data_IF_818591112041
#
_entry.id   IF_818591112041
#
_cell.length_a   1.000
_cell.length_b   1.000
_cell.length_c   1.000
_cell.angle_alpha   90.00
_cell.angle_beta   90.00
_cell.angle_gamma   90.00
#
_symmetry.space_group_name_H-M   'P 1'
#
loop_
_entity.id
_entity.type
_entity.pdbx_description
1 polymer ?
#
# COMPACT_ATOMS: atom_id res chain seq x y z
N UNK A 1 4.74 0.06 2.71
CA UNK A 1 4.14 1.13 2.96
C UNK A 1 2.39 1.03 2.83
N UNK A 2 2.33 -0.41 2.19
CA UNK A 2 0.66 -0.87 2.47
C UNK A 2 0.35 -1.51 3.79
N UNK A 3 1.08 -2.07 4.46
CA UNK A 3 0.81 -3.47 5.50
C UNK A 3 0.69 -3.02 6.59
N UNK A 4 0.08 -1.74 6.97
CA UNK A 4 -0.35 -1.25 8.75
C UNK A 4 -2.04 -0.55 8.40
N UNK A 5 -2.70 -1.17 9.68
CA UNK A 5 -4.19 -0.64 9.67
C UNK A 5 -3.92 0.54 9.51
N UNK A 6 -4.89 1.67 8.64
CA UNK A 6 -4.99 2.98 8.04
C UNK A 6 -6.35 3.49 8.15
N UNK A 7 -6.93 4.55 8.61
CA UNK A 7 -8.25 5.07 8.37
C UNK A 7 -8.54 5.03 6.85
N UNK A 8 -9.70 4.72 6.34
CA UNK A 8 -10.27 4.89 4.94
C UNK A 8 -9.65 6.11 4.14
N UNK A 9 -9.91 7.18 4.85
CA UNK A 9 -9.31 8.42 4.15
C UNK A 9 -7.91 8.27 3.90
N UNK A 10 -7.00 8.20 4.59
CA UNK A 10 -5.68 7.44 4.49
C UNK A 10 -5.33 6.81 3.81
N UNK A 11 -6.31 5.57 3.64
CA UNK A 11 -6.32 4.25 2.19
C UNK A 11 -6.56 5.00 0.84
N UNK A 12 -7.43 5.91 0.84
CA UNK A 12 -7.69 6.37 -0.16
C UNK A 12 -6.57 7.27 -0.98
N UNK A 13 -6.17 8.37 0.01
CA UNK A 13 -5.18 9.37 -0.08
C UNK A 13 -3.65 8.77 -0.52
N UNK A 14 -3.37 7.68 0.43
CA UNK A 14 -2.25 6.76 -0.45
C UNK A 14 -2.52 5.91 -1.66
N UNK A 15 -3.40 5.19 -2.16
CA UNK A 15 -3.77 4.82 -3.16
C UNK A 15 -3.87 5.67 -4.45
N UNK A 16 -4.50 7.06 -4.22
CA UNK A 16 -4.34 7.58 -5.07
C UNK A 16 -3.15 8.12 -5.59
N UNK A 17 -2.38 8.38 -4.77
CA UNK A 17 -0.90 9.01 -4.90
C UNK A 17 -0.28 7.30 -6.00
N UNK A 18 -0.44 6.48 -5.32
CA UNK A 18 0.38 5.05 -5.69
C UNK A 18 -0.50 4.87 -7.02
N UNK A 19 -1.45 5.14 -7.56
CA UNK A 19 -2.06 5.21 -8.57
C UNK A 19 -1.14 5.73 -9.77
N UNK A 20 -1.47 7.01 -9.25
CA UNK A 20 -0.11 7.82 -10.73
C UNK A 20 1.66 7.38 -10.63
N UNK A 21 1.71 7.06 -9.24
CA UNK A 21 3.25 6.85 -9.25
C UNK A 21 3.37 5.41 -9.75
N UNK A 22 2.50 4.06 -9.66
CA UNK A 22 3.08 3.02 -10.44
C UNK A 22 3.01 3.37 -12.03
N UNK A 23 1.64 3.81 -12.13
CA UNK A 23 1.62 3.85 -14.05
C UNK A 23 2.82 4.52 -14.17
N UNK A 24 3.52 5.81 -14.36
CA UNK A 24 4.49 6.48 -13.89
C UNK A 24 5.98 5.67 -14.03
N UNK A 25 5.74 4.35 -13.10
CA UNK A 25 7.25 3.92 -12.92
C UNK A 25 7.44 3.11 -13.98
N UNK A 26 5.61 2.43 -14.34
CA UNK A 26 5.63 1.21 -15.47
C UNK A 26 6.12 1.88 -16.80
N UNK A 27 5.58 3.00 -17.35
CA UNK A 27 6.12 4.39 -18.45
C UNK A 27 7.67 4.24 -18.39
N UNK A 28 8.13 4.73 -17.63
CA UNK A 28 9.53 5.15 -17.06
C UNK A 28 10.38 3.89 -17.28
N UNK A 29 10.41 2.93 -16.65
CA UNK A 29 11.17 1.83 -16.74
C UNK A 29 11.34 1.03 -18.09
N UNK A 30 10.03 1.40 -19.30
CA UNK A 30 10.19 0.90 -20.21
C UNK A 30 10.53 1.49 -21.38
N UNK A 31 10.91 2.65 -21.07
CA UNK A 31 11.69 4.11 -22.27
C UNK A 31 10.04 4.80 -22.86
N UNK A 32 9.01 4.85 -22.03
CA UNK A 32 7.50 5.35 -22.57
C UNK A 32 7.56 6.94 -21.92
N UNK A 33 7.08 7.61 -22.76
CA UNK A 33 6.42 8.62 -22.07
C UNK A 33 5.14 8.90 -20.90
N UNK A 34 5.19 9.10 -19.86
CA UNK A 34 4.50 9.20 -19.00
C UNK A 34 2.60 9.44 -19.06
N UNK A 35 1.96 8.95 -18.49
CA UNK A 35 0.33 9.68 -18.77
C UNK A 35 -0.16 10.35 -16.87
N UNK A 36 -0.85 11.22 -17.10
CA UNK A 36 -1.84 11.66 -15.74
C UNK A 36 -2.89 11.38 -15.98
N UNK A 37 -3.89 11.16 -14.49
CA UNK A 37 -4.96 11.16 -14.14
C UNK A 37 -5.92 10.17 -14.75
N UNK A 38 -7.19 10.75 -15.93
CA UNK A 38 -7.97 9.52 -16.67
C UNK A 38 -7.24 9.44 -17.63
N UNK A 39 -5.80 10.20 -18.13
CA UNK A 39 -5.48 9.91 -19.39
C UNK A 39 -4.60 8.27 -19.17
N UNK A 40 -4.34 8.01 -17.94
CA UNK A 40 -3.62 6.57 -17.47
C UNK A 40 -4.11 5.63 -18.22
N UNK A 41 -5.21 5.11 -18.12
CA UNK A 41 -6.03 3.17 -18.20
C UNK A 41 -5.77 3.04 -19.76
N UNK A 42 -5.81 4.67 -20.86
CA UNK A 42 -5.80 5.16 -22.04
C UNK A 42 -4.93 4.39 -22.90
N UNK A 43 -3.87 5.18 -21.86
CA UNK A 43 -2.31 5.38 -22.63
C UNK A 43 -1.67 3.40 -22.02
N UNK A 44 -2.07 3.13 -20.72
CA UNK A 44 -1.38 1.94 -20.52
C UNK A 44 -2.11 1.36 -21.22
N UNK A 45 -3.19 0.90 -21.72
CA UNK A 45 -3.88 -0.25 -22.67
C UNK A 45 -3.42 -0.41 -23.88
N UNK A 46 -2.84 0.70 -24.04
CA UNK A 46 -2.30 0.94 -25.72
C UNK A 46 -0.43 0.62 -25.81
N UNK A 47 -0.14 0.07 -24.65
CA UNK A 47 1.13 0.05 -24.13
C UNK A 47 1.32 -1.41 -24.12
N UNK A 48 0.12 -1.46 -23.37
CA UNK A 48 0.23 -3.14 -22.61
C UNK A 48 -1.59 -3.31 -22.11
N UNK A 49 -2.73 -4.31 -22.89
CA UNK A 49 -3.90 -4.56 -22.55
C UNK A 49 -3.98 -5.13 -21.57
N UNK A 50 -3.11 -5.87 -21.37
CA UNK A 50 -3.32 -7.18 -20.10
C UNK A 50 -3.10 -6.53 -18.49
N UNK A 51 -1.73 -5.61 -18.69
CA UNK A 51 -1.78 -4.76 -17.37
C UNK A 51 -2.42 -3.82 -17.50
N UNK A 52 -3.50 -2.86 -18.57
CA UNK A 52 -4.16 -2.49 -18.17
C UNK A 52 -5.29 -3.26 -17.45
N UNK A 53 -5.92 -4.05 -17.74
CA UNK A 53 -7.13 -4.80 -16.99
C UNK A 53 -6.94 -5.01 -15.35
N UNK A 54 -5.61 -5.55 -15.09
CA UNK A 54 -4.91 -5.57 -14.03
C UNK A 54 -4.69 -4.58 -12.94
N UNK A 55 -4.47 -3.34 -13.83
CA UNK A 55 -4.29 -2.58 -13.09
C UNK A 55 -5.66 -1.49 -12.98
N UNK A 56 -6.07 -1.60 -13.50
CA UNK A 56 -8.11 -1.23 -13.41
C UNK A 56 -8.53 -1.60 -12.27
N UNK A 57 -8.76 -3.05 -12.65
CA UNK A 57 -9.40 -4.07 -11.27
C UNK A 57 -8.50 -3.73 -9.92
N UNK A 58 -7.11 -3.83 -9.70
CA UNK A 58 -6.37 -3.73 -8.75
C UNK A 58 -7.16 -2.34 -7.49
N UNK A 59 -7.34 -1.18 -8.69
CA UNK A 59 -7.29 0.04 -7.89
C UNK A 59 -8.56 0.22 -8.03
N UNK A 60 -9.62 -0.33 -8.46
CA UNK A 60 -11.18 -0.63 -8.71
C UNK A 60 -11.45 -0.88 -7.27
N UNK A 61 -11.00 -2.14 -6.99
CA UNK A 61 -10.69 -2.84 -5.37
C UNK A 61 -10.30 -2.28 -4.55
N UNK A 62 -9.47 -1.22 -4.25
CA UNK A 62 -8.80 -0.55 -3.72
C UNK A 62 -9.83 0.55 -3.25
N UNK A 63 -10.45 1.27 -4.14
CA UNK A 63 -11.31 2.64 -3.70
C UNK A 63 -12.63 1.94 -3.48
N UNK A 64 -13.05 0.86 -4.13
CA UNK A 64 -14.24 0.45 -3.91
C UNK A 64 -14.45 -0.34 -2.31
N UNK A 65 -13.69 -0.90 -1.91
CA UNK A 65 -13.68 -2.34 -0.75
C UNK A 65 -13.14 -1.78 -0.03
N UNK A 66 -11.79 -1.06 0.16
CA UNK A 66 -10.32 -1.19 0.20
C UNK A 66 -9.82 -2.09 0.95
N UNK A 67 -9.46 -3.80 -0.45
CA UNK A 67 -9.12 -4.74 -0.32
C UNK A 67 -7.93 -3.99 -1.12
N UNK A 68 -6.59 -4.46 -0.33
CA UNK A 68 -5.01 -4.13 -1.18
C UNK A 68 -4.34 -4.63 -1.62
N UNK A 69 -4.57 -6.22 -1.69
CA UNK A 69 -3.79 -7.58 -1.89
C UNK A 69 -3.95 -7.26 -3.09
N UNK A 70 -4.46 -7.00 -4.35
CA UNK A 70 -4.20 -6.81 -5.70
C UNK A 70 -3.32 -6.07 -5.66
N UNK A 71 -3.49 -4.62 -5.59
CA UNK A 71 -2.44 -3.50 -4.98
C UNK A 71 -0.87 -4.02 -5.27
N UNK A 72 -1.18 -4.24 -4.07
CA UNK A 72 0.21 -5.13 -3.55
C UNK A 72 0.90 -6.13 -4.43
N UNK A 73 0.18 -7.36 -4.59
CA UNK A 73 0.71 -7.94 -5.70
C UNK A 73 1.20 -7.04 -6.87
N UNK A 74 0.67 -6.41 -7.51
CA UNK A 74 0.47 -6.14 -9.14
C UNK A 74 1.51 -4.95 -8.80
N UNK A 75 1.81 -4.45 -7.92
CA UNK A 75 3.16 -3.48 -7.67
C UNK A 75 4.47 -4.52 -7.61
N UNK A 76 4.44 -5.46 -6.85
CA UNK A 76 5.65 -6.88 -6.17
C UNK A 76 6.07 -7.00 -7.46
N UNK A 77 4.93 -7.66 -8.32
CA UNK A 77 5.64 -8.02 -10.04
C UNK A 77 6.35 -7.14 -10.91
N UNK A 78 5.80 -5.82 -11.13
CA UNK A 78 6.07 -4.58 -11.87
C UNK A 78 7.51 -4.33 -11.23
N UNK A 79 7.86 -4.28 -10.03
CA UNK A 79 8.85 -3.89 -9.12
C UNK A 79 10.41 -5.33 -9.41
N UNK A 80 9.35 -6.56 -9.15
CA UNK A 80 10.81 -7.72 -9.81
C UNK A 80 10.94 -7.50 -11.43
N UNK A 81 10.85 -6.93 -12.02
CA UNK A 81 11.46 -7.06 -13.31
C UNK A 81 12.56 -6.01 -13.10
N UNK A 82 12.62 -4.87 -12.61
CA UNK A 82 13.62 -4.28 -11.95
C UNK A 82 14.40 -4.41 -10.41
N UNK A 83 14.43 -5.33 -10.23
CA UNK A 83 15.08 -5.58 -8.89
C UNK A 83 14.13 -5.74 -7.47
N UNK A 84 12.82 -6.16 -7.65
CA UNK A 84 12.44 -6.05 -6.37
C UNK A 84 12.13 -4.82 -5.45
N UNK A 85 11.45 -5.34 -4.47
CA UNK A 85 10.89 -3.92 -3.10
C UNK A 85 12.63 -3.89 -2.67
N UNK A 86 13.24 -2.75 -2.92
CA UNK A 86 13.92 -2.10 -2.23
C UNK A 86 13.82 -2.41 -0.81
N UNK A 87 15.68 -3.23 -0.28
CA UNK A 87 15.48 -3.75 0.62
C UNK A 87 14.40 -5.06 1.49
N UNK A 88 14.46 -5.99 0.76
CA UNK A 88 13.95 -6.94 0.96
C UNK A 88 14.85 -7.88 1.71
N UNK A 89 14.39 -8.48 2.49
CA UNK A 89 15.36 -9.07 2.91
C UNK A 89 16.77 -8.41 3.83
N UNK A 90 16.49 -7.03 4.00
CA UNK A 90 17.78 -6.26 5.00
C UNK A 90 16.41 -5.45 5.99
N UNK A 91 17.04 -6.38 7.32
CA UNK A 91 16.77 -6.10 8.37
C UNK A 91 18.08 -5.11 9.89
N UNK A 92 17.43 -4.11 10.20
CA UNK A 92 18.57 -3.55 11.27
C UNK A 92 17.77 -4.38 12.76
N UNK A 93 18.54 -4.81 13.28
CA UNK A 93 19.01 -5.22 14.53
C UNK A 93 18.99 -3.90 15.58
N UNK A 94 18.02 -3.12 16.05
CA UNK A 94 18.21 -2.32 17.25
C UNK A 94 19.09 -2.86 18.54
N UNK A 95 20.27 -2.22 18.61
CA UNK A 95 21.04 -2.65 20.50
C UNK A 95 19.89 -2.39 21.25
N UNK A 96 20.21 -3.53 22.48
CA UNK A 96 18.85 -3.88 23.34
C UNK A 96 18.44 -2.87 24.74
N UNK A 97 19.48 -1.76 24.72
CA UNK A 97 19.50 -0.61 25.72
C UNK A 97 18.56 0.77 24.21
N UNK A 98 18.08 0.26 22.98
CA UNK A 98 18.10 1.36 22.28
C UNK A 98 16.25 1.05 21.79
N UNK A 99 16.42 -0.36 22.54
CA UNK A 99 14.59 -1.02 22.23
C UNK A 99 14.00 0.03 23.36
N UNK A 100 12.55 0.32 22.61
CA UNK A 100 11.69 0.50 24.17
C UNK A 100 11.36 -0.57 24.81
N UNK A 101 11.11 -0.39 26.27
CA UNK A 101 10.75 -1.69 26.44
C UNK A 101 9.24 -1.78 26.34
N UNK A 102 9.22 -3.25 26.21
CA UNK A 102 7.85 -4.10 25.83
C UNK A 102 6.86 -3.46 27.03
N UNK A 103 5.73 -2.98 26.88
CA UNK A 103 5.05 -2.63 28.05
C UNK A 103 4.19 -3.61 28.07
N UNK A 104 4.38 -4.77 29.20
CA UNK A 104 3.39 -5.31 29.79
C UNK A 104 2.04 -5.24 29.59
N UNK A 105 1.32 -5.70 28.34
CA UNK A 105 0.20 -6.02 28.17
C UNK A 105 -0.85 -6.91 28.67
N UNK A 106 -0.44 -6.70 30.53
CA UNK A 106 -1.55 -7.31 31.25
C UNK A 106 -1.97 -6.51 32.42
N UNK A 107 -2.75 -5.30 31.73
CA UNK A 107 -3.84 -4.20 32.51
C UNK A 107 -4.58 -3.58 31.35
N UNK A 108 -5.75 -4.70 31.04
CA UNK A 108 -7.19 -3.34 30.52
C UNK A 108 -8.04 -4.97 30.93
N UNK A 109 -8.03 -5.29 32.18
CA UNK A 109 -9.46 -5.67 32.43
C UNK A 109 -9.70 -5.15 33.84
N UNK A 110 -9.85 -3.78 34.29
CA UNK A 110 -10.05 -3.94 35.78
C UNK A 110 -10.50 -2.00 35.66
N UNK A 111 -10.85 -1.16 35.30
CA UNK A 111 -11.07 0.31 35.60
C UNK A 111 -12.14 0.74 34.90
N UNK A 112 -13.39 -0.45 34.75
CA UNK A 112 -14.97 0.43 34.40
C UNK A 112 -15.55 -0.16 35.46
N UNK A 113 -15.74 0.28 36.84
CA UNK A 113 -17.20 -0.10 37.75
C UNK A 113 -17.31 1.33 37.71
N UNK A 114 -18.76 1.19 37.32
CA UNK A 114 -19.55 3.02 37.71
C UNK A 114 -20.51 2.54 38.79
N UNK A 115 -20.15 3.53 40.01
CA UNK A 115 -21.05 3.08 40.85
C UNK A 115 -22.53 3.61 40.56
N UNK A 116 -23.50 2.70 41.04
CA UNK A 116 -24.79 2.73 40.86
C UNK A 116 -25.27 3.72 42.40
N UNK A 117 -26.07 4.67 42.13
CA UNK A 117 -26.56 5.64 43.08
C UNK A 117 -27.92 4.86 43.55
N UNK A 118 -28.60 4.62 44.56
CA UNK A 118 -29.54 4.15 44.96
C UNK A 118 -30.21 5.92 45.72
#
# INVERSE_FOLDING_TARGET
MMRQPRSREELLASGAELYEALADYYFRSNHRWSAKGKAIPRILKRADADLCLRFCNSFDELFSHGESEKVIALVGELLETNGGFLFDGHRLEAPGDHRKPIADTHRISERFVVPQRE
#
